data_IF_204282233036
#
_entry.id   IF_204282233036
#
_cell.length_a   1.000
_cell.length_b   1.000
_cell.length_c   1.000
_cell.angle_alpha   90.00
_cell.angle_beta   90.00
_cell.angle_gamma   90.00
#
_symmetry.space_group_name_H-M   'P 1'
#
loop_
_entity.id
_entity.type
_entity.pdbx_description
1 polymer ?
#
# COMPACT_ATOMS: atom_id res chain seq x y z
N UNK A 1 25.86 4.54 -23.63
CA UNK A 1 24.54 4.57 -23.42
C UNK A 1 24.10 4.67 -24.12
N UNK A 2 23.35 3.75 -24.72
CA UNK A 2 22.23 3.36 -26.10
C UNK A 2 21.73 4.73 -26.65
N UNK A 3 21.84 4.87 -27.99
CA UNK A 3 21.26 5.83 -28.23
C UNK A 3 19.36 5.62 -28.55
N UNK A 4 18.40 6.48 -27.41
CA UNK A 4 17.25 5.72 -27.59
C UNK A 4 16.74 7.30 -27.56
N UNK A 5 14.96 7.20 -28.38
CA UNK A 5 14.52 8.08 -28.60
C UNK A 5 13.67 8.65 -26.69
N UNK A 6 12.92 9.68 -26.69
CA UNK A 6 12.62 10.11 -25.50
C UNK A 6 11.37 9.54 -25.08
N UNK A 7 10.75 8.35 -25.95
CA UNK A 7 9.33 7.76 -26.05
C UNK A 7 10.32 6.50 -25.71
N UNK A 8 11.31 5.88 -25.98
CA UNK A 8 12.06 4.87 -25.31
C UNK A 8 12.27 4.76 -24.24
N UNK A 9 12.96 5.80 -23.53
CA UNK A 9 13.63 6.25 -22.09
C UNK A 9 12.63 6.41 -21.48
N UNK A 10 11.28 6.84 -21.79
CA UNK A 10 10.06 7.40 -20.78
C UNK A 10 9.52 5.93 -20.31
N UNK A 11 9.45 5.10 -21.30
CA UNK A 11 9.16 3.75 -21.47
C UNK A 11 9.96 2.37 -20.25
N UNK A 12 10.58 2.97 -21.24
CA UNK A 12 12.33 1.63 -20.05
C UNK A 12 11.81 2.27 -18.20
N UNK A 13 12.14 3.73 -18.28
CA UNK A 13 11.76 4.26 -16.93
C UNK A 13 10.57 4.10 -16.07
N UNK A 14 9.25 3.41 -16.80
CA UNK A 14 7.79 3.03 -16.39
C UNK A 14 8.31 1.72 -16.14
N UNK A 15 8.48 1.11 -17.12
CA UNK A 15 8.64 -0.10 -16.70
C UNK A 15 9.42 -0.59 -15.67
N UNK A 16 10.93 0.19 -15.32
CA UNK A 16 11.84 0.13 -14.20
C UNK A 16 10.87 -0.04 -12.87
N UNK A 17 9.93 1.33 -13.28
CA UNK A 17 9.19 1.77 -11.94
C UNK A 17 8.12 0.77 -11.30
N UNK A 18 7.71 0.41 -12.36
CA UNK A 18 6.42 -0.36 -12.05
C UNK A 18 6.92 -1.78 -11.78
N UNK A 19 7.88 -2.74 -12.14
CA UNK A 19 8.37 -3.53 -11.51
C UNK A 19 9.54 -2.87 -9.90
N UNK A 20 9.90 -2.05 -10.23
CA UNK A 20 10.32 -1.78 -8.45
C UNK A 20 8.97 -1.91 -7.33
N UNK A 21 7.90 -0.99 -7.88
CA UNK A 21 6.88 -1.26 -6.88
C UNK A 21 6.31 -2.30 -6.94
N UNK A 22 6.49 -3.52 -7.94
CA UNK A 22 5.72 -4.64 -7.63
C UNK A 22 6.39 -5.53 -6.73
N UNK A 23 7.79 -5.33 -6.71
CA UNK A 23 8.62 -6.18 -5.93
C UNK A 23 8.48 -5.83 -4.15
N UNK A 24 8.38 -4.34 -3.99
CA UNK A 24 7.93 -4.10 -2.84
C UNK A 24 6.91 -4.36 -2.04
N UNK A 25 5.59 -4.23 -3.28
CA UNK A 25 4.22 -4.89 -2.99
C UNK A 25 4.34 -5.95 -2.33
N UNK A 26 5.02 -7.07 -3.38
CA UNK A 26 5.44 -8.48 -2.89
C UNK A 26 5.79 -8.60 -1.08
N UNK A 27 6.85 -8.05 -1.14
CA UNK A 27 7.60 -8.10 0.23
C UNK A 27 6.81 -7.52 1.01
N UNK A 28 6.46 -6.98 1.14
CA UNK A 28 5.35 -6.39 2.34
C UNK A 28 4.02 -6.75 2.16
N UNK A 29 3.44 -7.00 0.91
CA UNK A 29 2.11 -8.53 1.52
C UNK A 29 2.77 -9.90 1.68
N UNK A 30 3.98 -10.11 1.97
CA UNK A 30 5.02 -11.35 2.42
C UNK A 30 4.42 -11.13 4.27
N UNK A 31 5.72 -10.03 4.27
CA UNK A 31 5.67 -9.26 5.77
C UNK A 31 4.10 -9.18 6.63
N UNK A 32 2.95 -8.70 5.63
CA UNK A 32 1.94 -8.59 6.32
C UNK A 32 1.06 -9.72 7.04
N UNK A 33 1.06 -10.89 5.69
CA UNK A 33 0.63 -12.06 5.97
C UNK A 33 1.28 -12.85 7.16
N UNK A 34 2.33 -12.45 7.56
CA UNK A 34 2.94 -13.14 8.75
C UNK A 34 2.59 -12.37 10.22
N UNK A 35 2.14 -10.84 10.08
CA UNK A 35 2.04 -10.74 11.59
C UNK A 35 0.62 -9.86 11.43
N UNK A 36 -0.16 -9.87 10.73
CA UNK A 36 -1.54 -9.31 10.43
C UNK A 36 -1.90 -10.28 11.60
N UNK A 37 -2.97 -8.94 12.65
CA UNK A 37 -3.66 -9.14 13.52
C UNK A 37 -5.23 -9.77 13.01
N UNK A 38 -5.53 -10.89 13.70
CA UNK A 38 -7.03 -11.51 13.09
C UNK A 38 -8.37 -10.32 13.65
N UNK A 39 -8.54 -9.20 12.66
CA UNK A 39 -9.75 -8.25 13.04
C UNK A 39 -10.74 -8.53 12.14
N UNK A 40 -11.42 -8.54 11.19
CA UNK A 40 -12.47 -8.91 10.70
C UNK A 40 -11.89 -9.56 9.39
N UNK A 41 -11.32 -10.15 9.05
CA UNK A 41 -10.20 -10.75 7.98
C UNK A 41 -9.28 -11.13 9.03
N UNK A 42 -8.86 -12.83 8.87
CA UNK A 42 -7.80 -13.71 9.09
C UNK A 42 -7.03 -13.65 8.23
N UNK A 43 -5.87 -13.31 8.22
CA UNK A 43 -4.82 -13.58 7.09
C UNK A 43 -4.49 -15.12 8.19
N UNK A 44 -3.76 -16.04 6.53
CA UNK A 44 -3.10 -17.15 6.46
C UNK A 44 -2.17 -17.02 5.93
N UNK A 45 -0.70 -17.27 6.39
CA UNK A 45 0.21 -17.71 5.63
C UNK A 45 0.38 -19.19 5.35
N UNK A 46 0.33 -19.10 4.15
CA UNK A 46 -0.04 -20.28 3.54
C UNK A 46 0.64 -20.83 2.57
N UNK A 47 2.20 -20.31 1.97
CA UNK A 47 3.42 -20.71 1.88
C UNK A 47 4.17 -21.46 2.38
N UNK A 48 4.81 -22.82 2.02
CA UNK A 48 5.82 -23.37 2.53
C UNK A 48 6.92 -22.61 2.31
N UNK A 49 8.32 -22.66 3.68
CA UNK A 49 8.73 -21.95 3.80
C UNK A 49 10.25 -22.11 2.83
N UNK A 50 10.22 -23.37 2.10
CA UNK A 50 10.97 -23.22 0.99
C UNK A 50 10.47 -22.32 -0.11
N UNK A 51 9.48 -22.66 -0.68
CA UNK A 51 8.78 -21.36 -1.32
C UNK A 51 8.77 -20.09 -1.04
N UNK A 52 8.86 -19.37 -0.13
CA UNK A 52 9.16 -18.22 0.45
C UNK A 52 10.44 -17.98 0.39
N UNK A 53 11.40 -18.66 0.58
CA UNK A 53 12.68 -18.44 0.12
C UNK A 53 13.14 -18.32 -0.73
N UNK A 54 12.52 -19.22 -1.93
CA UNK A 54 12.17 -19.12 -3.16
C UNK A 54 11.95 -18.47 -3.80
N UNK A 55 11.04 -17.51 -3.45
CA UNK A 55 10.11 -16.54 -3.73
C UNK A 55 11.03 -15.12 -3.80
N UNK A 56 11.67 -14.68 -2.23
CA UNK A 56 12.82 -14.37 -1.91
C UNK A 56 14.15 -13.87 -2.94
N UNK A 57 14.52 -15.22 -3.50
CA UNK A 57 15.75 -15.33 -4.27
C UNK A 57 15.21 -14.64 -5.50
N UNK A 58 13.86 -14.62 -6.08
CA UNK A 58 13.89 -14.54 -6.92
C UNK A 58 13.32 -13.07 -7.42
N UNK A 59 12.80 -12.41 -5.83
CA UNK A 59 13.18 -10.86 -5.96
C UNK A 59 14.07 -10.06 -5.71
N UNK A 60 14.75 -10.83 -5.32
CA UNK A 60 16.51 -10.19 -5.15
C UNK A 60 17.07 -10.41 -6.70
N UNK A 61 16.75 -11.54 -7.51
CA UNK A 61 17.44 -11.47 -8.59
C UNK A 61 17.05 -10.76 -9.52
N UNK A 62 15.05 -10.06 -9.37
CA UNK A 62 14.97 -8.77 -10.11
C UNK A 62 15.38 -8.05 -9.98
N UNK A 63 15.57 -7.80 -8.58
CA UNK A 63 16.05 -6.03 -8.39
C UNK A 63 17.71 -6.01 -8.52
N UNK A 64 18.45 -6.97 -8.90
CA UNK A 64 19.57 -6.91 -9.30
C UNK A 64 19.73 -7.10 -11.13
N UNK A 65 18.61 -7.15 -11.73
CA UNK A 65 18.46 -7.24 -13.32
C UNK A 65 17.70 -5.90 -13.34
N UNK A 66 17.06 -4.47 -12.44
CA UNK A 66 16.74 -3.33 -12.30
C UNK A 66 18.06 -2.52 -12.47
N UNK A 67 18.73 -2.72 -11.26
CA UNK A 67 19.95 -2.03 -11.46
C UNK A 67 20.78 -2.11 -12.13
N UNK A 68 21.07 -3.37 -12.91
CA UNK A 68 21.72 -3.65 -14.76
C UNK A 68 21.06 -2.78 -15.38
N UNK A 69 19.84 -2.48 -15.26
CA UNK A 69 19.00 -1.68 -16.38
C UNK A 69 19.15 -0.22 -16.09
N UNK A 70 19.10 -0.02 -14.95
CA UNK A 70 19.55 1.49 -14.40
C UNK A 70 21.10 1.85 -14.79
N UNK A 71 22.08 1.26 -14.79
CA UNK A 71 22.93 1.44 -15.15
C UNK A 71 23.47 1.33 -16.28
N UNK A 72 22.79 0.56 -17.30
CA UNK A 72 22.70 0.18 -18.67
C UNK A 72 21.67 1.52 -19.57
N UNK A 73 21.03 1.99 -19.10
CA UNK A 73 20.04 2.69 -19.68
C UNK A 73 20.34 4.20 -19.07
N UNK A 74 20.78 4.73 -17.99
CA UNK A 74 21.26 5.96 -17.41
C UNK A 74 20.33 5.95 -16.40
N UNK A 75 18.97 5.39 -16.03
CA UNK A 75 18.25 6.01 -14.87
C UNK A 75 18.36 6.78 -14.18
N UNK A 76 17.50 7.99 -13.75
CA UNK A 76 17.69 8.66 -12.29
C UNK A 76 17.14 7.85 -10.99
N UNK A 77 17.44 8.18 -10.33
CA UNK A 77 17.13 7.55 -8.90
C UNK A 77 15.84 8.31 -8.71
N UNK A 78 14.69 7.99 -8.50
CA UNK A 78 13.44 8.98 -8.43
C UNK A 78 13.18 8.93 -6.02
N UNK A 79 13.51 10.09 -6.04
CA UNK A 79 12.96 9.94 -4.22
C UNK A 79 11.84 9.94 -3.89
N UNK A 80 11.72 9.02 -3.37
CA UNK A 80 10.28 9.04 -2.35
C UNK A 80 10.55 8.49 -1.24
N UNK A 81 9.37 9.67 -0.40
CA UNK A 81 9.60 9.72 0.87
C UNK A 81 8.45 9.03 1.80
N UNK A 82 8.70 8.22 2.81
CA UNK A 82 7.96 7.71 3.47
C UNK A 82 6.69 8.68 4.16
N UNK A 83 7.22 9.78 4.96
CA UNK A 83 6.16 10.50 4.95
C UNK A 83 5.39 10.68 4.23
N UNK A 84 5.80 11.16 3.00
CA UNK A 84 4.14 11.40 1.92
C UNK A 84 3.68 9.95 1.76
N UNK A 85 4.10 9.03 1.62
CA UNK A 85 3.12 7.92 1.30
C UNK A 85 1.93 7.61 2.33
N UNK A 86 2.98 7.86 3.48
CA UNK A 86 1.76 7.45 4.78
C UNK A 86 0.91 8.66 5.20
N UNK A 87 1.36 9.79 5.24
CA UNK A 87 0.60 10.89 4.70
C UNK A 87 -1.00 10.73 3.59
N UNK A 88 -0.15 9.97 2.73
CA UNK A 88 -1.38 9.94 1.42
C UNK A 88 -2.47 8.58 1.68
N UNK A 89 -1.63 7.94 2.39
CA UNK A 89 -2.25 6.17 2.64
C UNK A 89 -3.83 7.05 3.85
N UNK A 90 -2.95 7.60 4.97
CA UNK A 90 -4.09 7.97 6.36
C UNK A 90 -4.88 8.97 5.80
N UNK A 91 -5.27 10.16 4.68
CA UNK A 91 -5.94 10.74 4.07
C UNK A 91 -6.56 10.09 3.45
N UNK A 92 -6.27 9.32 2.82
CA UNK A 92 -7.49 8.06 1.90
C UNK A 92 -8.03 7.78 2.88
N UNK A 93 -7.66 6.73 3.97
CA UNK A 93 -8.44 5.84 5.32
C UNK A 93 -9.13 6.83 5.79
N UNK A 94 -8.92 8.96 5.99
CA UNK A 94 -9.35 9.25 6.73
C UNK A 94 -11.04 9.64 6.08
N UNK A 95 -10.73 10.13 4.64
CA UNK A 95 -12.01 10.17 3.36
C UNK A 95 -12.66 9.02 3.56
N UNK A 96 -12.43 8.18 3.53
CA UNK A 96 -13.13 6.49 3.43
C UNK A 96 -14.04 6.35 4.51
N UNK A 97 -13.49 6.59 5.62
CA UNK A 97 -14.04 7.01 7.16
C UNK A 97 -14.95 7.69 7.67
N UNK A 98 -14.83 9.45 7.36
CA UNK A 98 -15.48 10.24 7.43
C UNK A 98 -16.59 10.51 6.98
N UNK A 99 -17.03 9.81 5.26
CA UNK A 99 -17.98 9.63 4.50
C UNK A 99 -19.00 8.58 4.85
N UNK A 100 -18.21 7.30 5.83
CA UNK A 100 -19.32 5.96 6.61
C UNK A 100 -19.72 6.47 7.53
N UNK A 101 -20.97 7.40 7.41
CA UNK A 101 -22.24 7.96 8.05
C UNK A 101 -23.05 6.69 8.61
N UNK A 102 -23.65 6.56 9.43
CA UNK A 102 -24.95 5.33 9.84
C UNK A 102 -26.20 5.69 9.04
N UNK A 103 -26.56 7.45 8.28
CA UNK A 103 -27.37 6.87 7.25
C UNK A 103 -26.77 6.28 5.52
N UNK A 104 -25.66 6.32 5.63
CA UNK A 104 -25.56 5.38 4.56
C UNK A 104 -26.25 3.85 4.56
N UNK A 105 -25.89 3.51 5.82
CA UNK A 105 -26.78 2.36 5.78
C UNK A 105 -28.82 2.43 5.96
N UNK A 106 -29.10 3.21 6.30
CA UNK A 106 -30.41 4.01 5.62
C UNK A 106 -31.05 2.96 4.11
N UNK A 107 -30.03 3.09 3.38
CA UNK A 107 -30.32 2.75 2.01
C UNK A 107 -30.25 1.04 1.90
N UNK A 108 -30.30 0.50 2.46
CA UNK A 108 -29.48 -1.14 2.42
C UNK A 108 -31.10 -1.82 3.35
N UNK A 109 -31.85 -0.99 4.26
CA UNK A 109 -32.97 -1.99 4.60
C UNK A 109 -33.18 -1.36 5.73
N UNK A 110 -34.15 -2.05 6.54
CA UNK A 110 -34.47 -1.18 8.05
C UNK A 110 -33.42 -1.29 8.51
N UNK A 111 -33.15 -0.59 9.53
CA UNK A 111 -31.91 -0.44 10.58
C UNK A 111 -32.06 -0.24 11.91
N UNK A 112 -32.01 -0.87 13.19
CA UNK A 112 -31.97 -0.85 14.14
C UNK A 112 -31.25 0.58 14.82
N UNK A 113 -32.06 1.63 14.86
CA UNK A 113 -31.53 2.83 15.63
C UNK A 113 -30.74 2.53 16.99
N UNK A 114 -31.41 1.30 17.39
CA UNK A 114 -30.48 1.31 18.98
C UNK A 114 -28.82 1.12 18.90
N UNK A 115 -28.17 0.45 17.64
CA UNK A 115 -27.24 0.61 17.27
C UNK A 115 -26.69 1.89 17.04
N UNK A 116 -27.27 3.09 16.81
CA UNK A 116 -26.84 3.69 16.23
C UNK A 116 -25.70 4.74 16.67
N UNK A 117 -25.55 4.55 17.66
CA UNK A 117 -24.41 5.25 18.82
C UNK A 117 -23.44 4.45 19.04
N UNK A 118 -23.44 3.01 18.93
CA UNK A 118 -22.42 2.39 18.83
C UNK A 118 -21.77 2.66 17.22
N UNK A 119 -22.24 2.39 16.60
CA UNK A 119 -21.60 2.61 15.37
C UNK A 119 -20.90 3.72 14.85
N UNK A 120 -21.38 5.05 15.16
CA UNK A 120 -21.16 6.34 15.11
C UNK A 120 -19.74 6.65 16.19
N UNK A 121 -19.91 6.05 17.56
CA UNK A 121 -19.07 6.22 18.64
C UNK A 121 -17.51 5.64 18.04
N UNK A 122 -17.78 4.22 17.16
CA UNK A 122 -16.62 3.32 16.54
C UNK A 122 -15.78 3.74 15.48
N UNK A 123 -17.21 5.03 14.67
CA UNK A 123 -16.68 5.32 13.14
C UNK A 123 -15.80 6.45 13.62
N UNK A 124 -16.10 7.04 14.63
CA UNK A 124 -15.90 8.81 14.95
C UNK A 124 -13.96 8.45 15.90
N UNK A 125 -14.06 7.19 16.07
CA UNK A 125 -12.75 6.82 17.11
C UNK A 125 -12.20 6.31 15.65
N UNK A 126 -12.64 5.43 14.89
CA UNK A 126 -11.68 5.41 13.67
C UNK A 126 -11.14 6.56 12.98
N UNK A 127 -11.56 7.27 13.08
CA UNK A 127 -11.82 8.71 12.08
C UNK A 127 -10.81 9.59 12.75
N UNK A 128 -10.89 9.61 13.98
CA UNK A 128 -9.75 10.49 15.02
C UNK A 128 -8.38 10.02 14.51
N UNK A 129 -8.00 8.71 14.90
CA UNK A 129 -7.04 7.84 14.57
C UNK A 129 -6.41 7.90 13.19
N UNK A 130 -7.39 8.16 11.77
CA UNK A 130 -6.80 8.57 10.77
C UNK A 130 -6.46 10.07 11.02
N UNK A 131 -6.67 11.08 11.68
CA UNK A 131 -6.56 12.30 11.89
C UNK A 131 -5.05 12.91 12.22
N UNK A 132 -4.81 11.92 13.66
CA UNK A 132 -3.74 11.74 14.20
C UNK A 132 -2.46 11.04 13.45
N UNK A 133 -3.08 10.08 12.62
CA UNK A 133 -1.57 9.30 11.50
C UNK A 133 -1.28 10.96 10.89
N UNK A 134 -2.17 11.30 10.34
CA UNK A 134 -2.16 12.27 9.21
C UNK A 134 -0.96 13.29 9.43
N UNK A 135 -1.13 13.51 10.88
CA UNK A 135 -0.29 15.01 11.50
C UNK A 135 0.84 14.45 12.08
N UNK A 136 0.92 13.03 12.58
CA UNK A 136 2.20 12.36 12.31
C UNK A 136 3.18 12.57 11.45
N UNK A 137 2.00 12.24 10.17
CA UNK A 137 2.85 12.31 8.70
C UNK A 137 3.12 14.20 8.48
N UNK A 138 3.23 15.28 9.08
CA UNK A 138 3.32 16.66 8.87
C UNK A 138 4.67 17.25 9.29
N UNK A 139 5.11 16.62 10.69
CA UNK A 139 6.12 16.80 11.29
C UNK A 139 7.10 16.45 11.06
#
# INVERSE_FOLDING_TARGET
MPNLTEAQQRSIKVLAWVVEEKLMDMEATMAYFESAPDTTTRYTYDLPEETSRLLLLKIQAMRAALQEMKRTYGLEQQNRKLKKELHAKSAFLWEELSGATFKRLEGYGPVDEAERADYEALQNRMTTLAEEMMTLCNH
#
